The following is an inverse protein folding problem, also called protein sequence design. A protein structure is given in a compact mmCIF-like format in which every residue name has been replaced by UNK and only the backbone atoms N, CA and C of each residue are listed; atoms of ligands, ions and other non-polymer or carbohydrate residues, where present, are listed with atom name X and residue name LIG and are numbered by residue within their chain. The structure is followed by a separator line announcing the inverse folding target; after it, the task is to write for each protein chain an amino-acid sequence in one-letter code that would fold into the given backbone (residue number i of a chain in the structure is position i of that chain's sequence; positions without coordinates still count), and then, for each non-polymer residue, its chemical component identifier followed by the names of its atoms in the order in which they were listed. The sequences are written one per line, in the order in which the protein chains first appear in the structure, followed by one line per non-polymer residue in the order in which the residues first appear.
data_IF_013600379278
#
_entry.id   IF_013600379278
#
_cell.length_a   1.000
_cell.length_b   1.000
_cell.length_c   1.000
_cell.angle_alpha   90.00
_cell.angle_beta   90.00
_cell.angle_gamma   90.00
#
_symmetry.space_group_name_H-M   'P 1'
#
loop_
_entity.id
_entity.type
_entity.pdbx_description
1 polymer ?
#
# COMPACT_ATOMS: atom_id res chain seq x y z
N UNK A 1 19.23 69.81 -11.89
CA UNK A 1 20.56 68.57 -11.54
C UNK A 1 19.62 67.28 -11.15
N UNK A 2 19.83 66.67 -11.44
CA UNK A 2 18.99 65.45 -11.31
C UNK A 2 20.17 64.35 -10.49
N UNK A 3 19.04 64.33 -9.14
CA UNK A 3 19.64 63.62 -7.40
C UNK A 3 19.00 61.77 -8.27
N UNK A 4 19.93 61.02 -8.71
CA UNK A 4 20.03 59.58 -8.09
C UNK A 4 20.33 59.04 -7.52
N UNK A 5 19.18 59.00 -6.37
CA UNK A 5 19.10 57.45 -5.40
C UNK A 5 20.05 56.42 -5.84
N UNK A 6 20.75 56.31 -5.34
CA UNK A 6 20.91 54.77 -5.10
C UNK A 6 19.96 53.82 -4.42
N UNK A 7 19.59 53.04 -4.72
CA UNK A 7 18.77 51.85 -3.88
C UNK A 7 19.92 50.75 -3.61
N UNK A 8 20.32 51.29 -2.26
CA UNK A 8 20.78 49.37 -1.99
C UNK A 8 19.99 48.18 -1.78
N UNK A 9 19.90 47.77 -2.64
CA UNK A 9 19.63 46.12 -2.22
C UNK A 9 20.43 45.39 -1.68
N UNK A 10 19.82 45.07 0.00
CA UNK A 10 20.71 44.23 0.79
C UNK A 10 20.16 43.01 0.30
N UNK A 11 21.76 42.14 -0.16
CA UNK A 11 21.64 40.63 -0.62
C UNK A 11 21.90 39.90 0.91
N UNK A 12 21.38 38.85 0.61
CA UNK A 12 21.69 37.49 1.52
C UNK A 12 23.15 37.55 1.71
N UNK A 13 23.37 37.53 2.92
CA UNK A 13 24.83 37.06 3.23
C UNK A 13 24.87 35.56 3.12
N UNK A 14 26.39 34.72 2.76
CA UNK A 14 26.55 33.47 2.48
C UNK A 14 26.33 32.58 3.99
N UNK A 15 26.68 33.21 5.44
CA UNK A 15 26.87 33.17 6.60
C UNK A 15 25.47 32.84 7.27
N UNK A 16 24.27 33.71 6.50
CA UNK A 16 22.51 33.18 6.81
C UNK A 16 22.46 32.25 5.99
N UNK A 17 22.58 32.17 4.86
CA UNK A 17 22.14 30.81 4.39
C UNK A 17 22.87 29.61 4.76
N UNK A 18 23.98 29.53 5.32
CA UNK A 18 24.87 28.27 5.71
C UNK A 18 23.85 28.08 7.13
N UNK A 19 23.75 28.55 8.16
CA UNK A 19 22.65 28.85 9.33
C UNK A 19 21.41 28.06 9.46
N UNK A 20 20.99 28.66 7.65
CA UNK A 20 19.37 28.39 7.61
C UNK A 20 19.31 26.37 7.02
N UNK A 21 20.82 26.09 6.29
CA UNK A 21 20.53 24.94 5.71
C UNK A 21 20.90 24.05 6.93
N UNK A 22 21.79 24.41 7.26
CA UNK A 22 22.37 23.46 8.93
C UNK A 22 20.93 23.08 9.42
N UNK A 23 20.25 24.30 10.01
CA UNK A 23 18.97 24.07 10.78
C UNK A 23 18.14 22.98 10.19
N UNK A 24 17.61 23.43 9.01
CA UNK A 24 16.84 22.49 8.24
C UNK A 24 17.38 20.76 8.16
N UNK A 25 18.88 20.62 7.66
CA UNK A 25 19.67 19.42 7.65
C UNK A 25 19.40 18.48 9.21
N UNK A 26 19.32 19.47 10.14
CA UNK A 26 19.42 18.96 11.60
C UNK A 26 17.78 18.63 11.59
N UNK A 27 16.77 19.58 11.26
CA UNK A 27 15.56 18.66 11.47
C UNK A 27 14.96 17.26 10.43
N UNK A 28 15.34 17.74 9.18
CA UNK A 28 15.50 16.64 8.14
C UNK A 28 16.08 14.99 8.70
N UNK A 29 17.05 15.05 9.76
CA UNK A 29 17.88 14.33 9.97
C UNK A 29 17.41 13.55 10.61
N UNK A 30 16.07 14.18 11.41
CA UNK A 30 15.34 13.52 12.88
C UNK A 30 13.94 13.07 12.09
N UNK A 31 12.97 14.08 11.33
CA UNK A 31 11.79 13.98 10.46
C UNK A 31 12.04 12.85 9.69
N UNK A 32 12.76 12.47 8.83
CA UNK A 32 12.96 11.71 7.81
C UNK A 32 13.05 10.02 8.11
N UNK A 33 13.10 9.30 9.44
CA UNK A 33 12.97 7.88 9.50
C UNK A 33 11.40 8.12 10.13
N UNK A 34 11.53 8.97 10.78
CA UNK A 34 9.77 9.09 11.38
C UNK A 34 9.27 8.62 10.01
N UNK A 35 8.99 10.04 9.23
CA UNK A 35 8.08 10.24 8.24
C UNK A 35 7.85 8.62 7.52
N UNK A 36 9.15 7.75 7.22
CA UNK A 36 9.26 6.53 6.51
C UNK A 36 8.73 5.46 7.12
N UNK A 37 8.31 5.67 8.51
CA UNK A 37 7.97 4.63 9.31
C UNK A 37 6.61 4.84 9.16
N UNK A 38 5.67 6.41 9.56
CA UNK A 38 4.50 6.70 9.62
C UNK A 38 4.05 6.21 8.15
N UNK A 39 4.72 6.51 6.81
CA UNK A 39 4.27 5.80 5.31
C UNK A 39 4.04 4.19 5.48
N UNK A 40 4.70 3.63 6.31
CA UNK A 40 4.95 1.95 6.04
C UNK A 40 3.29 1.61 6.61
N UNK A 41 3.24 2.55 7.81
CA UNK A 41 2.09 1.73 8.75
C UNK A 41 0.48 2.56 7.89
N UNK A 42 0.97 3.70 6.99
CA UNK A 42 -0.09 4.13 6.62
C UNK A 42 -0.17 2.75 5.67
N UNK A 43 0.43 2.67 4.33
CA UNK A 43 0.63 1.76 3.31
C UNK A 43 -0.09 0.27 4.42
N UNK A 44 0.22 -0.25 4.85
CA UNK A 44 -0.11 -1.66 5.99
C UNK A 44 -2.12 -1.37 6.16
N UNK A 45 -1.81 -0.02 6.69
CA UNK A 45 -3.48 0.38 6.69
C UNK A 45 -4.18 0.05 5.51
N UNK A 46 -3.43 0.38 4.74
CA UNK A 46 -3.94 0.62 3.05
C UNK A 46 -4.89 -0.39 2.60
N UNK A 47 -3.15 -1.50 2.39
CA UNK A 47 -3.49 -3.05 2.51
C UNK A 47 -4.32 -3.98 2.90
N UNK A 48 -4.66 -3.59 4.63
CA UNK A 48 -5.57 -4.51 4.97
C UNK A 48 -6.79 -3.70 4.68
N UNK A 49 -6.86 -3.12 4.59
CA UNK A 49 -8.42 -2.24 3.84
C UNK A 49 -8.81 -2.53 2.53
N UNK A 50 -7.96 -3.00 1.76
CA UNK A 50 -8.32 -3.35 0.28
C UNK A 50 -8.41 -5.01 0.33
N UNK A 51 -7.53 -5.85 1.24
CA UNK A 51 -7.96 -7.40 1.68
C UNK A 51 -8.90 -7.24 2.28
N UNK A 52 -9.64 -6.60 3.34
CA UNK A 52 -11.14 -6.39 3.51
C UNK A 52 -12.30 -6.43 2.17
N UNK A 53 -12.09 -5.27 1.65
CA UNK A 53 -12.30 -5.03 0.53
C UNK A 53 -12.63 -5.84 -0.47
N UNK A 54 -11.53 -7.05 -0.78
CA UNK A 54 -11.42 -8.17 -1.66
C UNK A 54 -11.93 -8.88 -1.04
N UNK A 55 -12.39 -9.68 -0.07
CA UNK A 55 -12.44 -10.40 0.87
C UNK A 55 -14.31 -10.25 0.82
N UNK A 56 -14.69 -8.87 0.97
CA UNK A 56 -16.14 -8.55 0.64
C UNK A 56 -16.90 -8.85 -0.56
N UNK A 57 -15.90 -8.48 -1.56
CA UNK A 57 -16.26 -8.44 -3.01
C UNK A 57 -15.87 -10.11 -3.92
N UNK A 58 -15.44 -10.94 -2.94
CA UNK A 58 -15.58 -12.48 -3.10
C UNK A 58 -17.21 -13.07 -2.60
N UNK A 59 -17.26 -12.47 -1.27
CA UNK A 59 -18.70 -13.00 -1.04
C UNK A 59 -19.86 -12.20 -2.15
N UNK A 60 -19.83 -10.98 -2.64
CA UNK A 60 -20.43 -10.70 -3.86
C UNK A 60 -20.82 -11.13 -4.78
N UNK A 61 -19.81 -12.09 -4.85
CA UNK A 61 -19.36 -12.59 -6.52
C UNK A 61 -19.78 -14.03 -5.81
N UNK A 62 -19.84 -14.72 -4.82
CA UNK A 62 -20.27 -16.08 -4.30
C UNK A 62 -22.05 -15.53 -4.92
N UNK A 63 -22.43 -15.09 -4.02
CA UNK A 63 -23.82 -14.98 -3.59
C UNK A 63 -24.86 -14.56 -5.58
N UNK A 64 -23.75 -13.58 -6.44
CA UNK A 64 -24.49 -13.56 -7.47
C UNK A 64 -24.21 -14.21 -8.39
N UNK A 65 -22.94 -14.55 -8.70
CA UNK A 65 -22.50 -15.32 -10.39
C UNK A 65 -21.89 -16.36 -9.50
N UNK A 66 -21.45 -16.71 -8.74
CA UNK A 66 -20.83 -18.01 -8.28
C UNK A 66 -21.93 -19.07 -7.72
N UNK A 67 -23.50 -18.98 -8.14
CA UNK A 67 -24.15 -19.95 -7.80
C UNK A 67 -24.07 -20.48 -6.27
N UNK A 68 -23.28 -19.01 -5.49
CA UNK A 68 -23.71 -19.79 -4.10
C UNK A 68 -21.94 -20.09 -3.51
N UNK A 69 -21.26 -20.88 -4.11
CA UNK A 69 -20.69 -21.82 -3.92
C UNK A 69 -18.69 -21.79 -4.52
N UNK A 70 -19.16 -20.50 -5.19
CA UNK A 70 -17.80 -20.38 -5.92
C UNK A 70 -17.21 -19.15 -6.39
N UNK A 71 -16.21 -19.03 -5.61
CA UNK A 71 -15.56 -17.74 -5.73
C UNK A 71 -14.29 -17.66 -7.78
N UNK A 72 -14.18 -16.43 -7.53
CA UNK A 72 -12.64 -16.08 -8.78
C UNK A 72 -11.77 -15.57 -8.62
N UNK A 73 -10.43 -15.42 -9.45
CA UNK A 73 -9.55 -15.11 -9.01
C UNK A 73 -9.21 -13.25 -9.49
N UNK A 74 -7.98 -12.80 -8.93
CA UNK A 74 -7.94 -11.55 -9.70
C UNK A 74 -8.67 -10.96 -10.63
N UNK A 75 -8.42 -12.04 -11.85
CA UNK A 75 -8.85 -11.24 -13.55
C UNK A 75 -10.63 -11.43 -12.95
N UNK A 76 -11.15 -12.44 -12.91
CA UNK A 76 -12.44 -12.48 -12.82
C UNK A 76 -13.17 -11.63 -12.19
N UNK A 77 -12.85 -10.93 -10.85
CA UNK A 77 -13.40 -9.52 -9.79
C UNK A 77 -13.05 -8.54 -10.95
N UNK A 78 -12.00 -8.28 -11.78
CA UNK A 78 -11.76 -6.63 -12.18
C UNK A 78 -12.57 -7.64 -14.00
N UNK A 79 -13.04 -8.53 -14.77
CA UNK A 79 -13.79 -8.35 -15.81
C UNK A 79 -15.59 -8.27 -15.47
N UNK A 80 -15.74 -8.23 -14.28
CA UNK A 80 -17.31 -8.25 -13.46
C UNK A 80 -17.37 -6.90 -12.88
N UNK A 81 -15.98 -5.89 -12.87
CA UNK A 81 -16.25 -4.63 -12.52
C UNK A 81 -16.19 -4.47 -10.92
N UNK A 82 -16.02 -5.41 -10.42
CA UNK A 82 -16.36 -5.84 -8.89
C UNK A 82 -15.09 -5.04 -7.77
N UNK A 83 -14.17 -4.66 -8.81
CA UNK A 83 -13.06 -4.25 -7.98
C UNK A 83 -12.49 -3.03 -8.77
N UNK A 84 -11.91 -1.99 -8.06
CA UNK A 84 -11.24 -0.86 -9.35
C UNK A 84 -10.04 -1.03 -10.20
N UNK A 85 -9.99 -0.67 -11.29
CA UNK A 85 -8.94 -0.89 -12.07
C UNK A 85 -7.33 -1.02 -11.94
N UNK A 86 -7.14 0.32 -10.65
CA UNK A 86 -5.98 0.21 -10.07
C UNK A 86 -5.82 -0.73 -9.17
N UNK A 87 -7.07 -1.35 -7.72
CA UNK A 87 -6.45 -2.63 -7.33
C UNK A 87 -6.39 -3.63 -8.05
N UNK A 88 -7.34 -3.73 -9.51
CA UNK A 88 -6.63 -4.95 -10.25
C UNK A 88 -5.38 -5.13 -10.92
N UNK A 89 -5.10 -4.14 -10.85
CA UNK A 89 -3.76 -3.81 -11.64
C UNK A 89 -2.67 -3.64 -10.73
N UNK A 90 -2.64 -3.50 -9.85
CA UNK A 90 -1.41 -4.03 -8.86
C UNK A 90 -1.06 -5.14 -8.23
N UNK A 91 -0.69 -5.96 -9.55
CA UNK A 91 -0.31 -7.36 -8.99
C UNK A 91 0.87 -7.70 -9.55
N UNK A 92 1.84 -6.41 -9.47
CA UNK A 92 3.45 -6.25 -9.86
C UNK A 92 4.06 -5.24 -9.21
N UNK A 93 5.35 -5.40 -8.39
CA UNK A 93 6.27 -3.79 -8.26
C UNK A 93 6.13 -2.69 -9.06
N UNK A 94 5.75 -3.07 -10.80
CA UNK A 94 5.72 -2.20 -11.47
C UNK A 94 4.35 -1.20 -11.08
N UNK A 95 3.68 -1.52 -10.64
CA UNK A 95 1.75 -1.00 -10.30
C UNK A 95 1.78 -1.07 -8.87
N UNK A 96 2.15 -0.89 -7.94
CA UNK A 96 1.71 -1.14 -7.13
C UNK A 96 0.64 -0.18 -6.23
N UNK A 97 -0.63 0.01 -5.68
CA UNK A 97 -1.30 0.41 -5.02
C UNK A 97 -1.04 0.57 -3.32
N UNK A 98 -1.00 1.40 -2.82
CA UNK A 98 -0.10 2.29 -1.85
C UNK A 98 0.75 1.29 -1.26
N UNK A 99 2.40 1.13 -1.98
CA UNK A 99 3.96 0.54 -1.72
C UNK A 99 3.14 -1.01 -1.84
N UNK A 100 1.86 -1.50 -1.58
CA UNK A 100 1.77 -3.07 -1.47
C UNK A 100 0.98 -3.52 -3.35
N UNK A 101 1.59 -4.58 -3.57
CA UNK A 101 0.72 -5.46 -4.36
C UNK A 101 -0.35 -6.57 -4.00
N UNK A 102 -1.55 -7.21 -4.59
CA UNK A 102 -2.29 -8.19 -4.10
C UNK A 102 -2.04 -8.83 -5.33
N UNK A 103 -2.67 -10.19 -4.76
CA UNK A 103 -2.96 -11.72 -5.54
C UNK A 103 -4.43 -11.43 -4.77
N UNK A 104 -5.46 -12.36 -5.73
CA UNK A 104 -6.72 -13.37 -4.86
C UNK A 104 -6.57 -14.66 -5.90
N UNK A 105 -6.26 -15.54 -5.57
CA UNK A 105 -6.07 -17.10 -5.85
C UNK A 105 -7.15 -17.58 -5.25
N UNK A 106 -8.44 -19.14 -6.25
CA UNK A 106 -8.70 -19.48 -6.10
C UNK A 106 -8.02 -21.04 -5.99
N UNK A 107 -8.54 -21.84 -4.91
CA UNK A 107 -8.16 -22.94 -4.40
C UNK A 107 -9.72 -24.20 -4.75
N UNK A 108 -9.41 -25.63 -4.62
CA UNK A 108 -10.45 -26.91 -4.73
C UNK A 108 -11.55 -26.33 -5.72
N UNK A 109 -10.95 -26.23 -6.50
CA UNK A 109 -12.11 -26.11 -8.09
C UNK A 109 -12.83 -24.54 -7.88
N UNK A 110 -12.30 -23.56 -7.03
CA UNK A 110 -12.89 -22.10 -7.00
C UNK A 110 -13.92 -22.17 -5.72
N UNK A 111 -14.00 -23.57 -4.92
CA UNK A 111 -14.66 -23.16 -3.60
C UNK A 111 -14.32 -22.65 -2.50
N UNK A 112 -12.66 -22.13 -2.53
CA UNK A 112 -11.98 -21.50 -1.53
C UNK A 112 -11.37 -20.49 -2.26
N UNK A 113 -11.12 -19.17 -1.66
CA UNK A 113 -10.20 -18.05 -2.17
C UNK A 113 -8.95 -18.20 -0.72
N UNK A 114 -7.89 -17.50 -1.27
CA UNK A 114 -7.02 -16.64 -0.68
C UNK A 114 -6.78 -15.33 -1.37
N UNK A 115 -6.84 -14.06 -0.55
CA UNK A 115 -6.52 -12.76 -1.06
C UNK A 115 -4.88 -12.60 -0.28
N UNK A 116 -4.48 -12.14 -1.25
CA UNK A 116 -3.07 -11.82 -0.49
C UNK A 116 -2.38 -10.44 -0.64
N UNK A 117 -1.68 -9.70 0.35
CA UNK A 117 -0.92 -8.29 -0.02
C UNK A 117 0.50 -9.17 0.10
N UNK A 118 1.46 -8.55 -0.25
CA UNK A 118 2.70 -8.00 -0.04
C UNK A 118 3.41 -6.54 -0.34
N UNK A 119 4.32 -6.42 0.57
CA UNK A 119 4.94 -5.13 0.48
C UNK A 119 5.98 -5.19 -1.19
N UNK A 120 5.23 -3.81 -1.88
CA UNK A 120 6.17 -4.08 -3.05
C UNK A 120 7.82 -3.96 -3.44
N UNK A 121 8.33 -3.47 -2.31
CA UNK A 121 9.77 -3.06 -2.05
C UNK A 121 10.01 -3.37 -0.19
N UNK A 122 10.98 -3.36 -0.30
CA UNK A 122 11.37 -3.45 1.26
C UNK A 122 10.95 -1.92 2.34
N UNK A 123 11.26 -0.84 1.12
CA UNK A 123 10.76 0.63 2.21
C UNK A 123 8.76 0.61 2.48
N UNK A 124 8.01 -0.01 1.87
CA UNK A 124 6.71 0.27 1.48
C UNK A 124 6.03 -0.68 2.31
N UNK A 125 6.37 -1.57 3.04
CA UNK A 125 5.90 -2.11 4.45
C UNK A 125 6.94 -3.13 5.16
N UNK A 126 6.48 -4.11 5.81
CA UNK A 126 6.94 -4.44 7.14
C UNK A 126 6.33 -5.83 7.33
N UNK A 127 5.00 -6.30 6.61
CA UNK A 127 4.52 -7.18 6.62
C UNK A 127 3.44 -8.09 5.72
N UNK A 128 3.39 -8.83 5.57
CA UNK A 128 2.72 -9.21 4.37
C UNK A 128 1.04 -9.41 4.77
N UNK A 129 -0.13 -9.51 4.40
CA UNK A 129 -1.85 -9.61 4.66
C UNK A 129 -2.07 -10.99 4.13
N UNK A 130 -2.76 -11.99 4.28
CA UNK A 130 -3.45 -12.45 3.71
C UNK A 130 -5.24 -13.12 4.52
N UNK A 131 -6.31 -13.23 3.38
CA UNK A 131 -7.35 -13.79 4.04
C UNK A 131 -8.16 -14.57 3.41
N UNK A 132 -8.91 -15.51 3.36
CA UNK A 132 -9.62 -16.35 3.03
C UNK A 132 -11.08 -16.54 3.04
N UNK A 133 -11.51 -15.89 4.37
CA UNK A 133 -12.96 -15.33 4.45
C UNK A 133 -13.22 -13.86 4.81
N UNK A 134 -14.81 -13.53 4.96
CA UNK A 134 -14.61 -11.71 5.07
C UNK A 134 -14.53 -11.69 7.17
N UNK A 135 -13.59 -10.56 6.73
CA UNK A 135 -13.86 -10.23 8.50
C UNK A 135 -12.54 -10.49 8.73
N UNK A 136 -11.34 -11.68 8.55
CA UNK A 136 -10.38 -12.07 9.44
C UNK A 136 -9.22 -12.11 8.69
N UNK A 137 -8.09 -11.23 8.66
CA UNK A 137 -7.03 -11.00 8.42
C UNK A 137 -5.85 -11.62 9.08
N UNK A 138 -4.55 -12.27 8.27
CA UNK A 138 -3.77 -12.54 8.82
C UNK A 138 -2.66 -11.67 8.40
N UNK A 139 -1.76 -11.31 9.33
CA UNK A 139 -0.26 -11.33 8.90
C UNK A 139 0.65 -12.65 8.87
N UNK A 140 1.50 -11.69 7.94
CA UNK A 140 2.99 -12.82 7.95
C UNK A 140 4.04 -12.42 8.17
N UNK A 141 5.17 -13.03 8.14
CA UNK A 141 6.66 -12.67 8.23
C UNK A 141 6.48 -11.55 6.63
N UNK A 142 7.39 -10.67 6.30
CA UNK A 142 7.87 -9.69 5.54
C UNK A 142 8.16 -10.74 4.21
N UNK A 143 7.66 -10.53 3.18
CA UNK A 143 8.35 -11.66 2.29
C UNK A 143 7.93 -10.53 0.82
N UNK A 144 8.41 -9.67 0.26
CA UNK A 144 8.60 -8.70 -0.41
C UNK A 144 7.86 -9.21 -2.22
N UNK A 145 7.14 -8.56 -2.84
CA UNK A 145 6.60 -8.67 -4.19
C UNK A 145 6.24 -9.91 -4.10
N UNK A 146 5.65 -11.33 -2.93
CA UNK A 146 4.96 -12.28 -3.46
C UNK A 146 3.67 -12.01 -1.82
N UNK A 147 3.14 -12.00 -2.67
CA UNK A 147 1.45 -12.48 -1.81
C UNK A 147 1.48 -13.32 -1.79
N UNK A 148 0.89 -13.50 0.23
CA UNK A 148 0.71 -15.26 0.61
C UNK A 148 -0.68 -15.52 -0.21
N UNK A 149 -0.59 -17.13 -0.46
CA UNK A 149 -1.73 -17.67 -1.61
C UNK A 149 -2.41 -18.50 -0.27
N UNK A 150 -2.03 -18.59 1.22
CA UNK A 150 -2.80 -19.21 2.27
C UNK A 150 -2.72 -17.91 3.28
N UNK A 151 -3.93 -18.91 4.24
CA UNK A 151 -3.71 -17.94 5.83
C UNK A 151 -2.96 -18.74 6.84
N UNK A 152 -2.23 -19.68 5.98
CA UNK A 152 -1.28 -20.81 6.75
C UNK A 152 -0.28 -20.02 7.13
N UNK A 153 0.45 -20.18 8.84
CA UNK A 153 1.36 -19.90 9.19
C UNK A 153 1.14 -18.14 9.29
N UNK A 154 0.06 -17.63 9.13
CA UNK A 154 -0.18 -16.05 9.59
C UNK A 154 -1.03 -16.14 10.75
N UNK A 155 -0.73 -14.87 11.41
CA UNK A 155 -1.12 -14.54 12.94
C UNK A 155 -2.35 -13.20 12.56
N UNK A 156 -3.84 -14.06 13.24
CA UNK A 156 -4.80 -13.09 12.68
C UNK A 156 -4.76 -11.59 13.97
N UNK A 157 -5.56 -10.63 13.04
CA UNK A 157 -5.77 -9.47 13.71
C UNK A 157 -6.80 -9.12 13.90
N UNK A 158 -7.06 -9.30 15.16
CA UNK A 158 -8.47 -8.52 15.85
C UNK A 158 -8.65 -7.02 15.63
#
# INVERSE_FOLDING_TARGET
MKSTSFNFQRGFSLIELLIVVAIIGIVAALAIPNLLASRRAANEAAAISAIRALSSVQETYRSTTGNGTQFTNMAGLLSLQLIDEQLGAATSVATPKSGYIFSVITTAGNLNFCAGAAPATVNTGTRNFSSDEPGVIYAHAVNVASPPTTTSGGVALN
#
